data_IF_189512350987
#
_entry.id   IF_189512350987
#
_cell.length_a   1.000
_cell.length_b   1.000
_cell.length_c   1.000
_cell.angle_alpha   90.00
_cell.angle_beta   90.00
_cell.angle_gamma   90.00
#
_symmetry.space_group_name_H-M   'P 1'
#
loop_
_entity.id
_entity.type
_entity.pdbx_description
1 polymer ?
#
# COMPACT_ATOMS: atom_id res chain seq x y z
N UNK A 1 10.72 26.22 20.38
CA UNK A 1 9.71 26.80 19.41
C UNK A 1 10.04 26.18 17.90
N UNK A 2 10.13 24.35 18.22
CA UNK A 2 9.82 23.26 17.10
C UNK A 2 9.27 22.39 18.01
N UNK A 3 8.15 22.29 18.23
CA UNK A 3 7.18 21.15 18.81
C UNK A 3 6.35 20.13 17.81
N UNK A 4 6.59 20.70 17.11
CA UNK A 4 5.21 19.93 16.07
C UNK A 4 5.76 19.65 14.72
N UNK A 5 6.75 19.56 14.45
CA UNK A 5 7.96 18.69 13.33
C UNK A 5 8.90 17.81 14.39
N UNK A 6 8.76 16.10 13.93
CA UNK A 6 9.53 15.73 13.93
C UNK A 6 10.97 15.83 13.44
N UNK A 7 11.64 16.17 14.15
CA UNK A 7 13.14 16.74 13.96
C UNK A 7 13.97 16.02 12.47
N UNK A 8 13.14 16.03 11.29
CA UNK A 8 13.08 15.16 10.36
C UNK A 8 13.65 16.35 8.85
N UNK A 9 13.44 17.74 9.02
CA UNK A 9 14.01 18.48 8.14
C UNK A 9 15.37 18.49 8.26
N UNK A 10 16.18 17.98 9.21
CA UNK A 10 17.71 17.75 9.68
C UNK A 10 17.99 16.50 10.39
N UNK A 11 18.14 15.55 9.84
CA UNK A 11 18.59 14.41 10.75
C UNK A 11 19.17 15.04 12.35
N UNK A 12 19.10 14.66 13.10
CA UNK A 12 20.11 15.05 14.36
C UNK A 12 21.32 14.35 14.38
N UNK A 13 21.77 12.96 13.31
CA UNK A 13 22.54 12.68 12.88
C UNK A 13 22.80 12.25 11.75
N UNK A 14 23.53 12.04 10.63
CA UNK A 14 23.90 10.98 9.72
C UNK A 14 24.75 10.02 9.70
N UNK A 15 24.93 8.63 9.76
CA UNK A 15 26.01 7.68 9.71
C UNK A 15 25.91 6.62 8.53
N UNK A 16 27.35 6.93 8.01
CA UNK A 16 27.32 5.98 7.32
C UNK A 16 28.34 4.72 7.55
N UNK A 17 27.65 3.34 7.42
CA UNK A 17 28.63 2.52 7.57
C UNK A 17 28.00 0.55 6.78
N UNK A 18 28.97 0.17 6.59
CA UNK A 18 28.59 -0.99 5.36
C UNK A 18 27.57 -1.07 4.26
N UNK A 19 27.64 -0.05 3.41
CA UNK A 19 26.19 0.04 2.54
C UNK A 19 25.28 0.35 2.94
N UNK A 20 24.74 1.38 4.40
CA UNK A 20 24.02 1.36 5.05
C UNK A 20 23.86 2.91 5.30
N UNK A 21 22.81 3.70 5.23
CA UNK A 21 22.67 5.13 5.76
C UNK A 21 21.86 5.04 6.62
N UNK A 22 22.57 5.53 7.82
CA UNK A 22 21.52 5.70 9.33
C UNK A 22 20.66 7.55 9.42
N UNK A 23 19.64 7.67 9.34
CA UNK A 23 19.07 8.57 9.68
C UNK A 23 18.42 9.27 11.32
N UNK A 24 19.34 9.62 12.56
CA UNK A 24 19.00 9.49 13.74
C UNK A 24 17.92 10.54 13.82
N UNK A 25 16.54 10.92 14.14
CA UNK A 25 15.31 11.29 14.64
C UNK A 25 14.69 11.62 15.81
N UNK A 26 13.70 12.40 15.75
CA UNK A 26 12.97 11.94 17.11
C UNK A 26 12.25 10.92 17.35
N UNK A 27 12.35 10.18 18.65
CA UNK A 27 11.32 9.09 18.45
C UNK A 27 9.77 9.68 19.12
N UNK A 28 8.60 9.24 18.26
CA UNK A 28 7.66 9.39 18.90
C UNK A 28 7.17 8.14 19.00
N UNK A 29 6.03 8.03 20.24
CA UNK A 29 5.57 6.63 20.75
C UNK A 29 3.90 6.53 20.34
N UNK A 30 3.22 7.67 19.91
CA UNK A 30 2.07 8.08 20.23
C UNK A 30 1.15 7.35 18.70
N UNK A 31 2.06 7.03 18.18
CA UNK A 31 1.53 6.36 16.64
C UNK A 31 0.83 7.68 16.22
N UNK A 32 -0.01 6.68 14.84
CA UNK A 32 -0.80 7.57 13.84
C UNK A 32 -1.93 8.49 14.31
N UNK A 33 -2.39 9.70 14.39
CA UNK A 33 -3.83 10.56 14.87
C UNK A 33 -4.40 10.05 14.75
N UNK A 34 -4.52 9.66 13.51
CA UNK A 34 -6.29 9.12 12.99
C UNK A 34 -6.54 7.80 13.29
N UNK A 35 -5.26 6.68 13.56
CA UNK A 35 -6.04 5.85 14.86
C UNK A 35 -6.51 6.34 16.02
N UNK A 36 -5.92 7.15 16.78
CA UNK A 36 -5.76 7.58 18.18
C UNK A 36 -7.28 8.17 18.12
N UNK A 37 -7.80 9.23 17.35
CA UNK A 37 -9.46 10.00 17.43
C UNK A 37 -10.14 8.60 17.33
N UNK A 38 -10.35 7.54 16.55
CA UNK A 38 -11.00 6.02 16.14
C UNK A 38 -11.40 5.58 17.75
N UNK A 39 -9.93 5.60 18.34
CA UNK A 39 -9.98 5.16 19.76
C UNK A 39 -10.43 5.67 20.77
N UNK A 40 -11.05 7.18 20.58
CA UNK A 40 -11.54 7.94 21.45
C UNK A 40 -12.57 7.77 21.74
N UNK A 41 -13.14 7.89 23.26
CA UNK A 41 -14.96 8.09 23.24
C UNK A 41 -15.15 8.94 22.90
N UNK A 42 -14.68 10.55 22.75
CA UNK A 42 -15.31 11.64 22.14
C UNK A 42 -14.21 12.03 21.26
N UNK A 43 -14.93 12.53 20.15
CA UNK A 43 -14.66 13.46 18.83
C UNK A 43 -15.62 14.86 18.41
N UNK A 44 -15.28 15.57 18.68
CA UNK A 44 -16.02 16.93 18.24
C UNK A 44 -15.35 17.82 17.10
N UNK A 45 -15.88 18.51 16.80
CA UNK A 45 -15.22 19.55 15.62
C UNK A 45 -13.86 20.67 16.01
N UNK A 46 -14.55 20.95 17.39
CA UNK A 46 -13.42 21.47 18.47
C UNK A 46 -12.11 20.38 18.34
N UNK A 47 -11.98 19.01 18.38
CA UNK A 47 -10.82 17.83 18.48
C UNK A 47 -10.31 18.35 16.91
N UNK A 48 -11.19 18.47 15.69
CA UNK A 48 -10.71 18.43 14.66
C UNK A 48 -9.73 20.08 14.20
N UNK A 49 -10.14 20.68 15.06
CA UNK A 49 -9.95 22.29 15.12
C UNK A 49 -8.67 22.62 15.39
N UNK A 50 -8.69 21.77 16.63
CA UNK A 50 -7.39 21.32 17.67
C UNK A 50 -5.99 20.89 16.52
N UNK A 51 -6.32 19.67 16.06
CA UNK A 51 -5.11 19.08 15.41
C UNK A 51 -5.21 19.67 14.10
N UNK A 52 -5.90 20.15 13.35
CA UNK A 52 -6.17 20.62 12.04
C UNK A 52 -5.00 22.61 12.51
N UNK A 53 -5.07 23.05 13.54
CA UNK A 53 -4.21 23.94 14.34
C UNK A 53 -2.93 23.50 14.05
N UNK A 54 -2.54 22.75 15.05
CA UNK A 54 -0.76 21.86 15.19
C UNK A 54 -0.61 21.80 13.45
N UNK A 55 -1.13 20.84 12.87
CA UNK A 55 -0.49 20.65 11.72
C UNK A 55 -0.08 21.99 10.94
N UNK A 56 -1.16 22.79 10.68
CA UNK A 56 -1.00 23.44 10.02
C UNK A 56 -0.02 24.81 10.45
N UNK A 57 0.76 24.98 12.24
CA UNK A 57 1.66 24.86 12.39
C UNK A 57 3.44 25.24 12.18
N UNK A 58 3.06 23.10 12.25
CA UNK A 58 4.02 22.18 11.47
C UNK A 58 4.28 22.96 10.28
N UNK A 59 3.43 22.77 9.08
CA UNK A 59 3.74 23.15 7.77
C UNK A 59 3.87 24.41 7.53
N UNK A 60 3.16 25.40 8.31
CA UNK A 60 4.24 27.22 8.06
C UNK A 60 5.35 27.04 8.63
N UNK A 61 5.79 26.58 9.52
CA UNK A 61 7.39 26.26 10.08
C UNK A 61 7.96 25.59 9.02
N UNK A 62 7.78 24.74 8.25
CA UNK A 62 8.38 23.84 7.07
C UNK A 62 8.55 25.54 5.90
N UNK A 63 7.10 26.20 5.79
CA UNK A 63 7.08 26.81 4.74
C UNK A 63 7.93 28.62 5.31
N UNK A 64 8.30 28.54 6.11
CA UNK A 64 9.56 29.86 6.48
C UNK A 64 10.57 29.38 6.32
N UNK A 65 11.04 28.00 6.56
CA UNK A 65 12.09 27.57 6.23
C UNK A 65 12.68 27.04 4.70
N UNK A 66 11.65 27.69 3.73
CA UNK A 66 11.46 26.97 2.49
C UNK A 66 11.24 26.11 1.76
N UNK A 67 10.69 25.20 2.89
CA UNK A 67 11.00 23.37 2.67
C UNK A 67 9.12 23.05 2.33
N UNK A 68 8.52 22.68 1.43
CA UNK A 68 7.18 21.83 1.28
C UNK A 68 7.36 20.85 1.41
N UNK A 69 6.55 19.91 2.20
CA UNK A 69 6.83 19.00 2.40
C UNK A 69 6.46 17.32 1.53
N UNK A 70 5.02 18.21 0.55
CA UNK A 70 4.58 17.16 -0.84
C UNK A 70 3.90 16.05 -0.62
N UNK A 71 4.22 15.39 0.90
CA UNK A 71 3.02 14.11 1.28
C UNK A 71 2.80 14.37 2.37
N UNK A 72 1.83 15.14 2.14
CA UNK A 72 0.65 15.43 3.39
C UNK A 72 0.07 14.60 3.25
N UNK A 73 -0.26 13.30 3.93
CA UNK A 73 -1.06 12.44 4.17
C UNK A 73 -1.77 11.17 5.48
N UNK A 74 -2.67 11.26 6.52
CA UNK A 74 -2.74 10.57 7.49
C UNK A 74 -1.61 9.61 8.13
N UNK A 75 -0.29 9.04 7.45
CA UNK A 75 0.27 8.64 7.84
C UNK A 75 1.51 9.11 7.67
N UNK A 76 1.56 10.60 7.89
CA UNK A 76 2.56 11.41 8.36
C UNK A 76 2.04 12.00 9.49
N UNK A 77 0.91 12.01 10.23
CA UNK A 77 0.59 12.87 11.20
C UNK A 77 0.85 11.80 12.33
N UNK A 78 1.57 11.73 13.03
CA UNK A 78 1.80 11.43 14.36
C UNK A 78 1.20 12.34 15.39
N UNK A 79 1.26 11.14 16.62
CA UNK A 79 1.32 11.56 17.92
C UNK A 79 2.08 11.40 18.56
N UNK A 80 2.77 12.50 19.43
CA UNK A 80 4.17 12.25 20.06
C UNK A 80 4.48 11.38 21.24
N UNK A 81 3.15 10.96 22.03
CA UNK A 81 3.27 9.94 22.83
C UNK A 81 1.19 9.53 22.77
N UNK A 82 1.16 9.05 23.81
CA UNK A 82 0.06 8.12 23.93
C UNK A 82 -0.91 8.73 25.33
N UNK A 83 0.27 9.73 25.49
CA UNK A 83 -0.39 10.73 27.01
C UNK A 83 -1.68 11.45 26.46
N UNK A 84 -3.07 11.98 27.32
CA UNK A 84 -3.65 12.52 26.99
C UNK A 84 -3.75 14.08 26.59
N UNK A 85 -3.63 14.42 25.76
CA UNK A 85 -3.49 15.73 24.84
C UNK A 85 -2.14 15.81 24.18
N UNK A 86 -1.29 15.05 23.98
CA UNK A 86 -0.23 14.65 22.98
C UNK A 86 -0.05 15.69 21.65
N UNK A 87 0.90 16.41 21.53
CA UNK A 87 0.91 17.01 20.25
C UNK A 87 1.26 16.37 19.10
N UNK A 88 0.56 16.51 17.85
CA UNK A 88 0.73 16.59 16.90
C UNK A 88 1.97 16.88 15.96
N UNK A 89 2.64 15.47 15.63
CA UNK A 89 4.04 15.68 14.90
C UNK A 89 3.79 15.01 13.44
N UNK A 90 4.01 16.37 12.61
CA UNK A 90 4.49 15.95 11.13
C UNK A 90 5.80 15.19 10.74
N UNK A 91 5.85 13.93 10.19
CA UNK A 91 6.95 12.83 9.56
C UNK A 91 6.63 12.46 8.12
N UNK A 92 7.78 12.11 7.73
CA UNK A 92 8.19 11.67 6.79
C UNK A 92 8.87 12.75 5.77
N UNK A 93 9.84 13.28 5.48
CA UNK A 93 10.15 14.38 4.30
C UNK A 93 10.79 13.81 3.07
N UNK A 94 10.74 11.87 3.09
CA UNK A 94 10.93 11.95 1.82
C UNK A 94 10.89 12.17 0.32
N UNK A 95 9.85 12.79 0.95
CA UNK A 95 9.54 13.58 -0.91
C UNK A 95 9.61 15.18 -0.76
N UNK A 96 10.41 16.38 0.45
CA UNK A 96 9.92 17.15 0.56
C UNK A 96 11.52 17.80 -0.36
N UNK A 97 11.00 19.21 -0.73
CA UNK A 97 11.67 19.98 -1.17
C UNK A 97 11.66 21.75 -0.93
N UNK A 98 13.34 21.96 -1.24
CA UNK A 98 13.16 23.25 -0.96
C UNK A 98 13.00 24.61 -2.27
N UNK A 99 12.33 25.49 -1.93
CA UNK A 99 11.72 26.46 -2.59
C UNK A 99 11.98 28.04 -2.42
N UNK A 100 12.04 28.78 -3.27
CA UNK A 100 12.44 29.92 -2.93
C UNK A 100 10.95 30.92 -3.42
N UNK A 101 10.31 31.70 -2.99
CA UNK A 101 9.02 32.24 -2.71
C UNK A 101 8.13 31.35 -1.66
N UNK A 102 6.99 32.13 -2.36
CA UNK A 102 5.85 31.85 -1.58
C UNK A 102 4.87 30.69 -1.77
N UNK A 103 4.72 30.00 -0.77
CA UNK A 103 4.43 28.46 -0.80
C UNK A 103 2.86 28.37 -0.57
N UNK A 104 2.01 27.47 -1.41
CA UNK A 104 0.91 27.08 -1.10
C UNK A 104 0.59 25.29 -0.71
N UNK A 105 0.07 25.11 0.23
CA UNK A 105 -0.47 23.90 0.36
C UNK A 105 -2.04 23.78 0.73
N UNK A 106 -2.35 22.25 -0.12
CA UNK A 106 -3.77 22.06 -0.48
C UNK A 106 -4.12 21.64 0.88
N UNK A 107 -4.38 22.08 2.20
CA UNK A 107 -4.51 21.61 3.20
C UNK A 107 -6.31 20.96 3.94
N UNK A 108 -7.10 21.34 2.59
CA UNK A 108 -8.35 21.05 3.11
C UNK A 108 -9.05 19.92 2.80
N UNK A 109 -7.89 18.47 2.13
CA UNK A 109 -8.10 17.37 2.17
C UNK A 109 -8.02 16.84 3.29
N UNK A 110 -7.13 16.99 4.30
CA UNK A 110 -6.64 16.23 5.64
C UNK A 110 -7.57 16.86 6.73
N UNK A 111 -8.21 18.25 6.48
CA UNK A 111 -9.64 18.80 7.14
C UNK A 111 -10.68 18.14 6.85
N UNK A 112 -10.93 18.36 5.72
CA UNK A 112 -12.12 17.27 5.26
C UNK A 112 -12.46 15.83 6.07
N UNK A 113 -11.53 15.11 5.74
CA UNK A 113 -11.52 13.72 6.70
C UNK A 113 -11.64 13.72 7.95
N UNK A 114 -10.78 15.27 8.82
CA UNK A 114 -10.81 15.03 10.34
C UNK A 114 -12.45 15.31 10.38
N UNK A 115 -12.97 16.21 9.86
CA UNK A 115 -14.61 16.47 10.20
C UNK A 115 -15.54 15.46 9.50
N UNK A 116 -15.62 14.68 8.55
CA UNK A 116 -16.66 14.20 7.82
C UNK A 116 -15.65 12.65 7.92
N UNK A 117 -14.95 12.21 8.26
CA UNK A 117 -14.13 10.59 8.07
C UNK A 117 -13.97 10.10 6.82
N UNK A 118 -13.90 10.64 5.86
CA UNK A 118 -13.64 10.05 4.29
C UNK A 118 -13.25 11.31 3.61
N UNK A 119 -12.31 11.35 2.40
CA UNK A 119 -12.04 11.57 1.61
C UNK A 119 -12.95 12.47 0.50
N UNK A 120 -12.78 14.08 0.37
CA UNK A 120 -13.30 14.80 -1.03
C UNK A 120 -13.41 14.31 -1.57
N UNK A 121 -12.57 13.50 -2.03
CA UNK A 121 -11.99 12.77 -3.69
C UNK A 121 -11.66 11.25 -3.57
N UNK A 122 -12.81 10.81 -4.13
CA UNK A 122 -12.35 9.13 -4.63
C UNK A 122 -13.07 8.87 -5.89
N UNK A 123 -12.52 7.65 -6.32
CA UNK A 123 -12.92 6.82 -7.50
C UNK A 123 -12.13 5.72 -6.98
N UNK A 124 -12.57 4.45 -7.94
CA UNK A 124 -11.96 3.47 -8.29
C UNK A 124 -11.09 3.10 -9.22
N UNK A 125 -11.28 4.36 -10.40
CA UNK A 125 -10.70 4.97 -11.39
C UNK A 125 -10.15 6.26 -11.50
N UNK A 126 -8.51 5.69 -11.71
CA UNK A 126 -7.51 7.34 -11.09
C UNK A 126 -8.19 8.46 -11.61
N UNK A 127 -8.16 8.08 -13.20
CA UNK A 127 -8.34 8.80 -14.32
C UNK A 127 -9.75 9.72 -13.69
N UNK A 128 -10.79 9.32 -13.42
CA UNK A 128 -12.28 9.77 -12.77
C UNK A 128 -11.76 10.59 -11.65
N UNK A 129 -11.21 10.09 -10.64
CA UNK A 129 -10.36 10.81 -9.30
C UNK A 129 -9.70 11.75 -10.06
N UNK A 130 -8.69 11.75 -10.49
CA UNK A 130 -7.83 13.33 -11.27
C UNK A 130 -8.72 14.42 -11.75
N UNK A 131 -10.06 13.53 -12.66
CA UNK A 131 -11.05 14.75 -13.10
C UNK A 131 -11.74 15.40 -11.95
N UNK A 132 -12.29 14.74 -10.75
CA UNK A 132 -12.56 15.61 -9.81
C UNK A 132 -11.96 16.07 -8.90
N UNK A 133 -10.60 16.00 -9.06
CA UNK A 133 -9.71 16.83 -8.17
C UNK A 133 -9.55 18.38 -9.07
N UNK A 134 -9.25 17.85 -10.37
CA UNK A 134 -9.51 19.43 -11.46
C UNK A 134 -10.45 19.86 -11.41
N UNK A 135 -11.67 19.26 -11.11
CA UNK A 135 -13.04 19.85 -11.14
C UNK A 135 -13.36 20.94 -9.96
N UNK A 136 -12.66 20.05 -8.58
CA UNK A 136 -13.14 20.82 -7.06
C UNK A 136 -14.25 20.26 -6.63
N UNK A 137 -14.80 19.05 -7.69
CA UNK A 137 -16.03 17.81 -7.39
C UNK A 137 -15.56 17.47 -6.20
N UNK A 138 -16.63 17.86 -4.69
CA UNK A 138 -16.85 17.13 -3.74
C UNK A 138 -18.12 17.43 -3.12
N UNK A 139 -18.15 16.40 -2.37
CA UNK A 139 -19.71 16.63 -1.30
C UNK A 139 -19.66 17.34 -0.05
N UNK A 140 -19.94 18.76 -0.41
CA UNK A 140 -20.88 19.30 0.75
C UNK A 140 -21.00 19.18 1.52
N UNK A 141 -21.58 18.43 2.46
CA UNK A 141 -21.73 18.34 3.84
C UNK A 141 -22.16 19.48 4.74
N UNK A 142 -22.70 20.27 4.86
CA UNK A 142 -22.71 21.49 5.77
C UNK A 142 -22.64 21.33 7.04
N UNK A 143 -21.89 21.55 7.98
CA UNK A 143 -21.32 21.72 9.02
C UNK A 143 -20.78 23.46 9.51
N UNK A 144 -21.26 23.78 10.62
CA UNK A 144 -20.82 24.77 11.60
C UNK A 144 -20.07 24.07 13.30
N UNK A 145 -19.16 24.82 13.23
CA UNK A 145 -18.20 24.16 14.29
C UNK A 145 -19.36 23.61 15.69
N UNK A 146 -19.33 22.45 15.77
CA UNK A 146 -20.20 21.82 16.89
C UNK A 146 -19.09 21.54 18.15
N UNK A 147 -19.66 21.46 19.71
CA UNK A 147 -19.07 20.19 20.29
C UNK A 147 -19.29 19.71 20.30
N UNK A 148 -20.54 18.62 19.97
CA UNK A 148 -21.38 17.83 19.85
C UNK A 148 -20.43 16.37 19.56
N UNK A 149 -20.10 15.04 19.91
CA UNK A 149 -19.80 13.83 19.60
C UNK A 149 -20.20 13.37 18.41
N UNK A 150 -19.23 13.17 17.21
CA UNK A 150 -19.55 12.93 15.97
C UNK A 150 -19.48 11.08 16.11
N UNK A 151 -20.11 10.73 16.09
CA UNK A 151 -20.06 9.03 15.94
C UNK A 151 -20.08 8.45 14.45
N UNK A 152 -21.12 9.55 14.23
CA UNK A 152 -20.67 8.34 12.65
C UNK A 152 -19.53 9.30 11.75
N UNK A 153 -18.42 10.23 11.73
CA UNK A 153 -17.43 10.45 11.94
C UNK A 153 -16.50 9.50 12.13
N UNK A 154 -15.99 9.23 13.37
CA UNK A 154 -15.26 8.18 13.85
C UNK A 154 -15.60 6.62 13.45
N UNK A 155 -17.16 6.26 12.92
CA UNK A 155 -16.90 5.00 12.23
C UNK A 155 -16.85 5.00 10.93
N UNK A 156 -16.95 5.99 9.87
CA UNK A 156 -15.98 6.39 8.65
C UNK A 156 -14.63 6.55 8.61
N UNK A 157 -14.48 6.80 9.73
CA UNK A 157 -12.98 6.62 9.94
C UNK A 157 -12.18 5.55 9.99
N UNK A 158 -12.61 5.01 11.13
CA UNK A 158 -13.03 3.75 11.21
C UNK A 158 -12.37 2.50 10.35
N UNK A 159 -13.35 2.83 9.21
CA UNK A 159 -13.44 2.08 7.29
C UNK A 159 -12.21 2.68 6.35
N UNK A 160 -12.41 3.90 6.59
CA UNK A 160 -11.11 4.60 6.08
C UNK A 160 -9.40 4.14 6.53
N UNK A 161 -9.76 3.91 7.68
CA UNK A 161 -8.03 3.69 8.22
C UNK A 161 -7.89 2.44 7.59
N UNK A 162 -8.68 1.20 7.91
CA UNK A 162 -8.85 0.26 7.99
C UNK A 162 -8.77 -0.44 6.53
N UNK A 163 -8.82 0.19 5.29
CA UNK A 163 -8.87 0.52 4.04
C UNK A 163 -7.51 1.04 3.24
N UNK A 164 -6.74 2.34 3.83
CA UNK A 164 -5.31 2.74 4.03
C UNK A 164 -4.18 1.87 4.34
N UNK A 165 -4.39 0.87 5.68
CA UNK A 165 -3.60 0.01 5.77
C UNK A 165 -3.21 -1.29 5.25
N UNK A 166 -3.91 -1.38 4.14
CA UNK A 166 -3.65 -2.76 3.15
C UNK A 166 -2.76 -2.15 2.54
N UNK A 167 -1.13 -2.40 2.75
CA UNK A 167 0.14 -1.83 2.27
C UNK A 167 0.12 -0.94 0.55
N UNK A 168 0.09 -0.57 0.58
CA UNK A 168 0.79 0.05 -1.07
C UNK A 168 1.64 -0.85 -1.41
N UNK A 169 1.19 -1.93 -1.73
CA UNK A 169 2.18 -3.02 -2.30
C UNK A 169 3.51 -2.71 -3.35
N UNK A 170 4.62 -3.10 -3.34
CA UNK A 170 5.98 -2.49 -4.57
C UNK A 170 5.14 -3.21 -5.76
N UNK A 171 3.73 -4.04 -5.64
CA UNK A 171 3.87 -4.41 -6.73
C UNK A 171 2.37 -3.62 -7.70
N UNK A 172 2.72 -2.96 -8.94
CA UNK A 172 2.01 -2.33 -9.64
C UNK A 172 0.83 -3.16 -10.16
N UNK A 173 -0.19 -3.25 -9.91
CA UNK A 173 -1.57 -4.00 -10.76
C UNK A 173 -1.96 -3.10 -11.98
N UNK A 174 -1.92 -3.11 -12.95
CA UNK A 174 -2.73 -2.40 -14.17
C UNK A 174 -3.92 -3.55 -14.71
N UNK A 175 -5.13 -3.15 -14.90
CA UNK A 175 -5.67 -3.91 -15.55
C UNK A 175 -6.38 -3.01 -17.02
N UNK A 176 -6.46 -3.86 -18.08
CA UNK A 176 -6.59 -3.40 -19.46
C UNK A 176 -7.98 -2.67 -19.54
N UNK A 177 -8.13 -1.05 -19.77
CA UNK A 177 -9.40 -0.39 -19.95
C UNK A 177 -10.53 -1.33 -20.91
N UNK A 178 -10.11 -2.27 -21.34
CA UNK A 178 -11.22 -2.74 -22.63
C UNK A 178 -12.05 -3.97 -21.60
N UNK A 179 -12.53 -3.64 -20.98
CA UNK A 179 -13.28 -4.84 -20.12
C UNK A 179 -14.44 -5.40 -20.35
N UNK A 180 -14.79 -5.59 -22.19
CA UNK A 180 -15.24 -6.04 -22.93
C UNK A 180 -14.95 -7.18 -23.69
N UNK A 181 -13.94 -8.19 -23.73
CA UNK A 181 -13.49 -9.17 -24.22
C UNK A 181 -13.08 -10.59 -23.20
N UNK A 182 -14.16 -10.92 -21.98
CA UNK A 182 -14.07 -12.20 -21.39
C UNK A 182 -14.59 -12.75 -22.72
N UNK A 183 -13.79 -14.18 -22.46
CA UNK A 183 -13.88 -15.00 -23.24
C UNK A 183 -15.76 -15.19 -22.79
N UNK A 184 -16.55 -15.78 -23.89
CA UNK A 184 -18.31 -16.22 -23.36
C UNK A 184 -18.53 -17.72 -22.93
N UNK A 185 -17.74 -18.08 -21.65
CA UNK A 185 -18.35 -19.49 -21.39
C UNK A 185 -18.91 -19.02 -19.96
N UNK A 186 -20.41 -18.76 -20.08
CA UNK A 186 -21.23 -19.20 -18.72
C UNK A 186 -22.14 -18.15 -18.74
N UNK A 187 -23.42 -18.06 -19.45
CA UNK A 187 -24.47 -17.47 -19.38
C UNK A 187 -24.91 -17.39 -18.15
N UNK A 188 -25.28 -16.88 -17.27
CA UNK A 188 -25.69 -16.04 -16.57
C UNK A 188 -25.31 -14.52 -15.72
N UNK A 189 -26.39 -13.57 -15.41
CA UNK A 189 -26.25 -12.10 -14.94
C UNK A 189 -25.04 -11.15 -15.22
N UNK A 190 -25.67 -10.17 -15.88
CA UNK A 190 -24.97 -8.61 -15.88
C UNK A 190 -25.38 -8.19 -14.46
N UNK A 191 -24.36 -8.20 -13.64
CA UNK A 191 -24.04 -7.09 -13.08
C UNK A 191 -23.07 -8.06 -11.94
N UNK A 192 -21.50 -7.66 -12.34
CA UNK A 192 -20.70 -8.32 -10.91
C UNK A 192 -20.98 -7.95 -9.95
N UNK A 193 -21.88 -9.45 -9.28
CA UNK A 193 -22.06 -9.07 -7.05
C UNK A 193 -20.81 -8.05 -7.00
N UNK A 194 -21.32 -7.12 -6.28
CA UNK A 194 -20.11 -6.55 -5.36
C UNK A 194 -19.64 -7.60 -4.45
N UNK A 195 -19.70 -8.72 -4.05
CA UNK A 195 -19.40 -9.55 -2.88
C UNK A 195 -18.45 -10.86 -4.06
N UNK A 196 -18.73 -10.46 -5.50
CA UNK A 196 -17.47 -11.10 -6.24
C UNK A 196 -16.69 -10.16 -6.64
N UNK A 197 -16.88 -9.04 -6.70
CA UNK A 197 -16.05 -7.86 -6.99
C UNK A 197 -14.75 -8.17 -5.87
N UNK A 198 -15.30 -8.01 -4.58
CA UNK A 198 -14.84 -8.08 -3.17
C UNK A 198 -13.61 -9.36 -2.71
N UNK A 199 -14.50 -10.37 -3.72
CA UNK A 199 -13.79 -11.48 -3.57
C UNK A 199 -12.73 -11.63 -4.43
N UNK A 200 -12.88 -11.42 -5.47
CA UNK A 200 -11.73 -11.18 -6.57
C UNK A 200 -10.56 -10.30 -6.52
N UNK A 201 -11.13 -9.07 -5.51
CA UNK A 201 -9.88 -8.26 -5.03
C UNK A 201 -9.29 -9.07 -3.93
N UNK A 202 -9.96 -9.46 -3.43
CA UNK A 202 -9.12 -10.36 -1.82
C UNK A 202 -8.09 -11.56 -2.58
N UNK A 203 -8.30 -11.87 -3.70
CA UNK A 203 -7.50 -13.23 -4.31
C UNK A 203 -6.33 -12.24 -4.72
N UNK A 204 -6.11 -11.17 -5.46
CA UNK A 204 -5.56 -10.32 -6.17
C UNK A 204 -4.89 -9.90 -4.97
N UNK A 205 -5.11 -9.43 -4.01
CA UNK A 205 -4.19 -8.90 -2.91
C UNK A 205 -3.66 -9.66 -2.16
N UNK A 206 -3.82 -10.81 -1.88
CA UNK A 206 -2.90 -12.32 -1.34
C UNK A 206 -1.96 -12.93 -2.16
N UNK A 207 -2.46 -12.98 -3.49
CA UNK A 207 -1.29 -12.69 -4.79
C UNK A 207 -0.19 -11.42 -4.97
N UNK A 208 -0.54 -10.58 -4.41
CA UNK A 208 0.34 -9.19 -4.18
C UNK A 208 1.31 -9.76 -3.00
N UNK A 209 0.78 -10.24 -1.96
CA UNK A 209 1.55 -10.40 -0.60
C UNK A 209 2.70 -11.45 -0.49
N UNK A 210 2.05 -12.41 -1.77
CA UNK A 210 2.83 -13.58 -2.12
C UNK A 210 3.86 -13.17 -2.87
N UNK A 211 3.79 -12.04 -3.48
CA UNK A 211 4.99 -11.48 -4.46
C UNK A 211 5.86 -11.03 -4.04
N UNK A 212 5.53 -9.68 -3.03
CA UNK A 212 6.19 -9.25 -1.78
C UNK A 212 7.12 -10.09 -1.39
N UNK A 213 6.43 -11.50 -0.84
CA UNK A 213 7.59 -12.17 0.01
C UNK A 213 8.45 -12.68 -0.84
N UNK A 214 8.31 -13.54 -2.02
CA UNK A 214 9.63 -13.63 -3.16
C UNK A 214 10.41 -12.30 -3.32
N UNK A 215 10.14 -10.92 -3.80
CA UNK A 215 11.00 -10.07 -3.88
C UNK A 215 11.96 -9.88 -2.78
N UNK A 216 11.31 -9.81 -1.60
CA UNK A 216 11.95 -9.62 -0.54
C UNK A 216 12.61 -11.00 -0.03
N UNK A 217 13.09 -11.75 -0.40
CA UNK A 217 13.72 -13.21 -0.13
C UNK A 217 12.84 -13.71 1.23
N UNK A 218 11.89 -13.17 1.53
CA UNK A 218 11.25 -13.53 3.23
C UNK A 218 10.76 -15.22 2.84
N UNK A 219 11.66 -15.93 2.83
CA UNK A 219 11.11 -17.37 2.79
C UNK A 219 10.05 -17.89 3.92
N UNK A 220 10.20 -16.85 5.11
CA UNK A 220 9.00 -17.37 6.10
C UNK A 220 8.04 -16.93 5.86
N UNK A 221 7.44 -15.74 5.22
CA UNK A 221 6.45 -15.41 4.92
C UNK A 221 5.89 -16.58 3.72
N UNK A 222 6.41 -16.68 2.73
CA UNK A 222 6.42 -17.30 1.67
C UNK A 222 5.54 -18.61 2.02
N UNK A 223 6.21 -19.44 2.99
CA UNK A 223 5.58 -20.75 3.68
C UNK A 223 4.46 -20.44 4.33
N UNK A 224 3.98 -19.21 4.97
CA UNK A 224 2.48 -18.87 5.52
C UNK A 224 1.79 -18.82 4.57
N UNK A 225 2.34 -18.14 3.31
CA UNK A 225 0.74 -18.13 1.95
C UNK A 225 0.55 -19.07 1.24
N UNK A 226 1.93 -20.29 1.10
CA UNK A 226 1.65 -21.34 0.75
C UNK A 226 1.12 -22.54 1.28
N UNK A 227 0.74 -24.16 0.60
CA UNK A 227 0.43 -24.88 1.95
C UNK A 227 1.48 -26.04 1.50
N UNK A 228 1.88 -26.24 3.20
CA UNK A 228 3.29 -27.52 2.60
C UNK A 228 3.36 -28.36 1.60
N UNK A 229 2.11 -28.76 0.83
CA UNK A 229 2.49 -29.97 -0.46
C UNK A 229 1.91 -29.03 -1.63
N UNK A 230 2.45 -28.19 -1.63
CA UNK A 230 2.58 -26.74 -2.81
C UNK A 230 3.12 -27.93 -4.48
N UNK A 231 2.04 -27.81 -5.26
CA UNK A 231 2.72 -28.33 -6.72
C UNK A 231 2.83 -26.94 -7.33
N UNK A 232 3.68 -27.14 -8.41
CA UNK A 232 4.77 -26.13 -9.30
C UNK A 232 5.30 -26.96 -10.47
N UNK A 233 4.93 -25.85 -11.28
CA UNK A 233 5.23 -26.02 -12.84
C UNK A 233 5.95 -24.76 -13.29
N UNK A 234 7.35 -25.15 -13.36
CA UNK A 234 8.13 -23.54 -14.09
C UNK A 234 9.52 -23.98 -14.63
N UNK A 235 9.62 -23.31 -15.14
CA UNK A 235 11.15 -23.10 -15.99
C UNK A 235 12.22 -23.89 -15.47
N UNK A 236 12.24 -23.48 -14.49
CA UNK A 236 13.41 -24.28 -13.39
C UNK A 236 13.13 -25.92 -13.25
N UNK A 237 12.15 -26.27 -12.97
CA UNK A 237 11.91 -27.57 -13.05
C UNK A 237 12.05 -28.43 -13.95
N UNK A 238 12.21 -27.77 -15.57
CA UNK A 238 12.76 -28.38 -16.55
C UNK A 238 11.76 -29.39 -17.22
N UNK A 239 10.24 -29.09 -16.60
CA UNK A 239 9.52 -29.61 -17.23
C UNK A 239 8.58 -30.82 -16.34
N UNK A 240 9.16 -30.89 -15.25
CA UNK A 240 8.93 -31.81 -14.06
C UNK A 240 8.03 -31.16 -12.92
N UNK A 241 7.28 -32.04 -12.48
CA UNK A 241 5.98 -31.35 -11.64
C UNK A 241 6.82 -31.87 -10.30
N UNK A 242 6.98 -30.10 -9.81
CA UNK A 242 7.74 -30.14 -8.10
C UNK A 242 6.77 -30.21 -6.74
N UNK A 243 6.81 -30.87 -5.98
CA UNK A 243 6.02 -31.08 -4.97
C UNK A 243 6.60 -30.38 -3.61
N UNK A 244 6.20 -30.00 -2.87
CA UNK A 244 6.26 -29.02 -1.63
C UNK A 244 7.35 -27.81 -1.64
N UNK A 245 8.24 -27.58 -0.80
CA UNK A 245 9.03 -26.10 -0.29
C UNK A 245 10.50 -26.42 -0.41
N UNK A 246 10.87 -27.41 -0.74
CA UNK A 246 12.55 -27.38 -0.72
C UNK A 246 12.94 -27.19 -1.78
N UNK A 247 12.51 -27.37 -3.05
CA UNK A 247 12.79 -26.95 -4.47
C UNK A 247 12.76 -25.14 -4.32
N UNK A 248 11.60 -24.35 -3.86
CA UNK A 248 11.84 -23.35 -3.42
C UNK A 248 12.74 -22.52 -2.34
N UNK A 249 12.77 -22.73 -1.48
CA UNK A 249 14.05 -23.00 -0.16
C UNK A 249 15.31 -22.46 -0.72
N UNK A 250 15.98 -23.47 -1.89
CA UNK A 250 17.09 -23.60 -2.30
C UNK A 250 17.37 -21.70 -2.98
N UNK A 251 16.13 -21.49 -3.95
CA UNK A 251 16.11 -19.93 -4.72
C UNK A 251 16.05 -18.72 -3.31
N UNK A 252 15.38 -18.92 -2.34
CA UNK A 252 15.52 -18.39 -1.38
C UNK A 252 16.54 -17.88 -0.65
N UNK A 253 17.26 -19.18 -0.19
CA UNK A 253 18.90 -18.79 0.41
C UNK A 253 19.74 -19.14 -0.53
N UNK A 254 19.49 -18.96 -1.79
CA UNK A 254 20.81 -18.64 -3.31
C UNK A 254 20.60 -18.08 -3.64
N UNK A 255 19.52 -17.32 -4.52
CA UNK A 255 19.61 -16.63 -5.42
C UNK A 255 18.70 -14.93 -5.07
N UNK A 256 17.75 -15.10 -3.87
CA UNK A 256 16.84 -13.88 -3.49
C UNK A 256 17.70 -13.21 -2.63
N UNK A 257 18.10 -14.15 -1.72
CA UNK A 257 18.62 -13.19 -0.49
C UNK A 257 19.67 -12.71 -0.68
N UNK A 258 20.56 -12.27 -2.11
CA UNK A 258 22.23 -11.47 -2.18
C UNK A 258 22.20 -10.24 -3.12
N UNK A 259 20.60 -10.17 -3.53
CA UNK A 259 20.49 -9.21 -4.24
C UNK A 259 20.25 -7.89 -3.57
N UNK A 260 20.65 -6.87 -2.97
CA UNK A 260 20.60 -5.91 -3.23
C UNK A 260 19.96 -4.55 -3.74
N UNK A 261 19.54 -4.98 -5.18
CA UNK A 261 19.41 -3.99 -6.32
C UNK A 261 17.73 -4.02 -5.74
N UNK A 262 17.43 -3.05 -6.15
CA UNK A 262 15.50 -2.55 -6.01
C UNK A 262 14.81 -3.58 -7.35
N UNK A 263 14.17 -4.61 -6.99
CA UNK A 263 13.28 -5.17 -8.14
C UNK A 263 11.62 -4.22 -7.79
N UNK A 264 11.36 -3.81 -8.91
CA UNK A 264 10.09 -3.79 -9.06
C UNK A 264 8.83 -4.57 -10.03
N UNK A 265 7.97 -4.85 -9.74
CA UNK A 265 6.98 -5.67 -10.30
C UNK A 265 5.88 -5.05 -10.89
N UNK A 266 5.58 -5.60 -11.88
CA UNK A 266 3.68 -5.39 -12.57
C UNK A 266 3.14 -6.57 -12.66
N UNK A 267 2.05 -6.16 -12.31
CA UNK A 267 1.10 -7.85 -12.30
C UNK A 267 0.08 -7.07 -13.85
N UNK A 268 0.09 -7.21 -15.11
CA UNK A 268 -0.66 -6.88 -15.57
C UNK A 268 -1.92 -7.93 -16.33
N UNK A 269 -3.03 -7.24 -16.17
CA UNK A 269 -4.40 -7.78 -16.66
C UNK A 269 -4.63 -9.11 -15.76
N UNK A 270 -4.78 -9.70 -14.29
CA UNK A 270 -5.05 -10.30 -13.84
C UNK A 270 -6.17 -11.16 -13.43
N UNK A 271 -6.64 -11.95 -13.86
CA UNK A 271 -7.75 -12.35 -14.21
C UNK A 271 -7.98 -13.46 -13.72
N UNK A 272 -9.39 -13.50 -12.59
CA UNK A 272 -9.30 -14.13 -11.26
C UNK A 272 -11.05 -14.98 -11.73
N UNK A 273 -11.15 -16.49 -11.73
CA UNK A 273 -12.05 -16.88 -11.57
C UNK A 273 -12.08 -17.85 -10.15
N UNK A 274 -13.62 -17.51 -9.49
CA UNK A 274 -14.08 -18.03 -8.39
C UNK A 274 -14.32 -19.25 -8.28
N UNK A 275 -13.96 -20.12 -8.00
CA UNK A 275 -14.53 -22.04 -8.20
C UNK A 275 -15.64 -22.24 -6.76
N UNK A 276 -16.54 -21.67 -6.37
CA UNK A 276 -16.94 -22.07 -5.21
C UNK A 276 -16.77 -20.97 -4.34
N UNK A 277 -16.78 -20.90 -2.63
CA UNK A 277 -16.35 -20.32 -1.61
C UNK A 277 -15.24 -20.39 -1.37
N UNK A 278 -14.45 -21.25 -1.03
CA UNK A 278 -13.29 -21.92 -0.47
C UNK A 278 -12.20 -22.08 -1.88
N UNK A 279 -12.12 -22.08 -3.38
CA UNK A 279 -11.07 -21.69 -4.18
C UNK A 279 -11.50 -21.03 -5.03
N UNK A 280 -10.09 -20.44 -5.74
CA UNK A 280 -10.00 -19.59 -6.90
C UNK A 280 -8.55 -20.06 -7.43
N UNK A 281 -8.68 -19.40 -8.93
CA UNK A 281 -7.91 -19.09 -9.78
C UNK A 281 -7.35 -18.03 -9.72
N UNK A 282 -6.01 -17.41 -10.71
CA UNK A 282 -5.87 -16.11 -10.65
C UNK A 282 -4.38 -17.00 -12.07
N UNK A 283 -4.86 -15.70 -13.33
CA UNK A 283 -3.39 -15.47 -14.14
C UNK A 283 -3.71 -14.23 -14.60
N UNK A 284 -2.27 -14.32 -14.63
CA UNK A 284 -1.76 -13.03 -15.17
C UNK A 284 -0.23 -12.79 -15.88
N UNK A 285 0.20 -11.57 -16.61
CA UNK A 285 1.43 -11.67 -16.71
C UNK A 285 2.27 -11.00 -15.90
N UNK A 286 3.36 -11.21 -15.17
CA UNK A 286 4.47 -10.40 -14.50
C UNK A 286 5.28 -10.08 -14.98
N UNK A 287 5.60 -8.64 -15.11
CA UNK A 287 6.65 -7.96 -15.49
C UNK A 287 7.61 -7.27 -14.41
N UNK A 288 9.09 -8.30 -14.49
CA UNK A 288 9.86 -8.18 -13.39
C UNK A 288 11.31 -7.25 -14.47
N UNK A 289 11.16 -5.82 -13.68
CA UNK A 289 12.33 -4.71 -13.72
C UNK A 289 13.66 -4.75 -12.71
N UNK A 290 14.63 -4.68 -13.03
CA UNK A 290 15.52 -5.39 -12.24
C UNK A 290 17.14 -4.75 -12.93
N UNK A 291 18.10 -5.00 -11.79
CA UNK A 291 19.51 -4.15 -12.33
C UNK A 291 20.57 -5.31 -12.50
N UNK A 292 20.60 -5.85 -14.07
CA UNK A 292 22.33 -6.68 -13.93
C UNK A 292 23.25 -6.96 -13.54
N UNK A 293 24.23 -7.37 -13.29
CA UNK A 293 25.62 -7.33 -13.21
C UNK A 293 26.02 -6.36 -13.53
N UNK A 294 26.13 -5.97 -15.06
CA UNK A 294 26.53 -4.60 -15.46
C UNK A 294 26.18 -3.18 -14.73
N UNK A 295 25.16 -3.28 -13.75
CA UNK A 295 24.26 -2.30 -13.35
C UNK A 295 22.95 -1.53 -14.35
N UNK A 296 23.16 -2.57 -15.28
CA UNK A 296 21.94 -1.85 -16.81
C UNK A 296 20.51 -2.11 -16.03
N UNK A 297 19.36 -1.29 -16.69
CA UNK A 297 18.12 -1.99 -16.81
C UNK A 297 17.81 -3.30 -17.29
N UNK A 298 17.11 -4.28 -16.79
CA UNK A 298 16.48 -5.21 -17.65
C UNK A 298 15.01 -5.48 -17.30
N UNK A 299 14.35 -6.06 -17.84
CA UNK A 299 13.07 -6.66 -18.04
C UNK A 299 13.08 -7.62 -18.19
N UNK A 300 11.80 -8.40 -17.63
CA UNK A 300 11.61 -9.66 -18.05
C UNK A 300 9.83 -10.01 -17.91
N UNK A 301 9.38 -10.75 -18.61
CA UNK A 301 8.56 -11.28 -18.85
C UNK A 301 7.95 -12.89 -18.20
N UNK A 302 6.98 -13.08 -17.38
CA UNK A 302 6.55 -14.17 -17.10
C UNK A 302 4.92 -14.81 -17.41
N UNK A 303 4.18 -15.50 -17.80
CA UNK A 303 2.19 -15.78 -17.38
C UNK A 303 3.15 -16.75 -16.63
N UNK A 304 1.78 -16.49 -15.47
CA UNK A 304 1.92 -17.05 -14.19
C UNK A 304 0.22 -17.74 -14.23
N UNK A 305 0.49 -18.30 -13.32
CA UNK A 305 -1.28 -18.77 -13.21
C UNK A 305 -0.87 -19.45 -11.47
N UNK A 306 -1.79 -19.28 -10.71
CA UNK A 306 -2.01 -19.42 -9.08
C UNK A 306 -2.98 -20.54 -8.90
N UNK A 307 -3.18 -21.56 -7.92
CA UNK A 307 -4.79 -22.03 -8.05
C UNK A 307 -4.36 -21.85 -6.10
N UNK A 308 -5.98 -20.74 -5.75
CA UNK A 308 -5.79 -20.89 -4.27
C UNK A 308 -6.62 -21.62 -3.86
N UNK A 309 -6.14 -22.02 -2.27
CA UNK A 309 -7.72 -22.61 -1.50
C UNK A 309 -7.49 -22.53 -0.42
N UNK A 310 -9.18 -22.07 0.50
CA UNK A 310 -9.16 -21.24 1.73
C UNK A 310 -9.10 -22.24 2.49
N UNK A 311 -8.49 -22.70 3.67
CA UNK A 311 -8.21 -23.24 4.86
C UNK A 311 -8.69 -23.05 6.17
N UNK A 312 -9.08 -23.00 7.00
CA UNK A 312 -9.40 -22.61 8.33
C UNK A 312 -9.67 -20.64 8.07
N UNK A 313 -10.47 -20.21 7.22
CA UNK A 313 -10.30 -18.90 6.94
C UNK A 313 -8.94 -18.17 6.21
N UNK A 314 -8.34 -19.05 5.98
CA UNK A 314 -7.04 -18.31 5.10
C UNK A 314 -6.70 -18.79 3.54
N UNK A 315 -6.57 -18.05 3.08
CA UNK A 315 -6.15 -18.71 1.49
C UNK A 315 -4.85 -18.90 1.56
N UNK A 316 -4.64 -20.22 0.78
CA UNK A 316 -3.40 -20.76 0.91
C UNK A 316 -3.00 -21.06 -0.29
N UNK A 317 -1.47 -20.96 -1.26
CA UNK A 317 -1.41 -21.11 -2.71
C UNK A 317 -1.46 -22.80 -2.87
N UNK A 318 -2.03 -23.33 -3.56
CA UNK A 318 -1.85 -24.87 -3.41
C UNK A 318 -1.00 -25.75 -4.65
N UNK A 319 -1.56 -24.63 -5.62
CA UNK A 319 -0.74 -25.04 -7.02
C UNK A 319 -0.09 -23.49 -7.90
N UNK A 320 1.10 -23.60 -8.58
CA UNK A 320 1.58 -22.76 -9.07
C UNK A 320 2.12 -23.16 -10.72
N UNK A 321 1.82 -22.48 -11.57
CA UNK A 321 2.64 -22.52 -12.95
C UNK A 321 2.87 -21.38 -13.38
N UNK A 322 4.54 -21.14 -14.21
CA UNK A 322 4.54 -20.29 -14.61
C UNK A 322 5.12 -20.54 -16.06
N UNK A 323 5.16 -20.14 -17.01
CA UNK A 323 6.06 -20.08 -18.22
C UNK A 323 6.20 -18.37 -18.62
N UNK A 324 7.31 -18.88 -19.64
CA UNK A 324 8.67 -18.10 -20.23
C UNK A 324 9.93 -17.67 -19.69
N UNK A 325 10.13 -16.36 -18.72
CA UNK A 325 11.18 -16.34 -17.92
C UNK A 325 11.58 -17.16 -16.86
N UNK A 326 12.80 -17.63 -16.38
CA UNK A 326 13.40 -17.76 -14.94
C UNK A 326 13.12 -16.72 -13.75
N UNK A 327 12.89 -16.97 -13.07
CA UNK A 327 12.56 -16.53 -11.61
C UNK A 327 13.67 -15.73 -11.35
N UNK A 328 14.91 -15.82 -12.09
CA UNK A 328 16.48 -15.37 -11.45
C UNK A 328 16.66 -14.72 -12.57
N UNK A 329 17.61 -13.70 -13.06
CA UNK A 329 18.57 -13.63 -14.57
C UNK A 329 19.50 -14.47 -14.41
N UNK A 330 19.92 -15.47 -15.78
CA UNK A 330 20.97 -16.05 -15.58
C UNK A 330 22.32 -14.80 -15.72
N UNK A 331 23.20 -15.12 -15.02
CA UNK A 331 24.36 -13.87 -14.93
C UNK A 331 25.07 -13.73 -16.28
#
# INVERSE_FOLDING_TARGET
>A
MVQYVCNTLFPVELAAGEGRIYKRKEKVTGGELFEDIVAREYYSEADASHCIQQILEAVLHCHQMGVVHRDLKPENLLLASKSKGAAVKLADFGLAIEVQGDQQAWFGVILYILLVGYPPFWDEDQHRLYQQIKAGAYDQRSTVASMMHRQETVDCLKKFNARRKLKEPQTTVIHNPDGNKESTESSNTTIEDEDVKARKQEIIKVTEQLIEAINNGDFEAYTKICDPGLTAFEPEALGNLVEGMDFHRFYFENALSKSNKPIHTIILNPHVHLVGDDAACIAYIRLTQYMDGSGMPKTMQSEETRVWHRRDGKWQNVHFHRSGSRTVPIK
#
